data_IF_685961328785
#
_entry.id   IF_685961328785
#
_cell.length_a   1.000
_cell.length_b   1.000
_cell.length_c   1.000
_cell.angle_alpha   90.00
_cell.angle_beta   90.00
_cell.angle_gamma   90.00
#
_symmetry.space_group_name_H-M   'P 1'
#
loop_
_entity.id
_entity.type
_entity.pdbx_description
1 polymer ?
#
# COMPACT_ATOMS: atom_id res chain seq x y z
N UNK A 1 1.93 6.31 53.07
CA UNK A 1 1.76 5.56 52.12
C UNK A 1 1.06 5.64 50.84
N UNK A 2 -0.24 7.05 50.86
CA UNK A 2 -0.86 7.49 49.88
C UNK A 2 -0.20 7.99 48.51
N UNK A 3 0.83 8.83 49.14
CA UNK A 3 1.69 9.93 48.28
C UNK A 3 2.88 9.30 47.17
N UNK A 4 3.31 8.31 47.85
CA UNK A 4 4.23 7.55 47.02
C UNK A 4 4.01 6.34 46.00
N UNK A 5 2.31 5.85 46.09
CA UNK A 5 1.66 5.62 45.27
C UNK A 5 0.68 6.58 43.98
N UNK A 6 1.15 7.38 44.38
CA UNK A 6 0.87 8.99 43.38
C UNK A 6 2.06 9.01 42.08
N UNK A 7 2.95 8.64 42.76
CA UNK A 7 4.54 9.30 42.27
C UNK A 7 4.29 8.19 41.28
N UNK A 8 4.24 6.51 41.59
CA UNK A 8 4.44 5.73 40.70
C UNK A 8 3.74 5.62 39.78
N UNK A 9 2.24 5.96 40.07
CA UNK A 9 1.48 6.13 38.67
C UNK A 9 1.48 6.75 37.48
N UNK A 10 2.54 8.17 37.52
CA UNK A 10 2.96 9.00 36.79
C UNK A 10 3.71 8.81 35.98
N UNK A 11 4.81 7.13 36.74
CA UNK A 11 5.76 7.17 35.76
C UNK A 11 5.72 6.05 35.07
N UNK A 12 4.42 5.10 35.10
CA UNK A 12 4.27 4.44 33.98
C UNK A 12 2.76 4.69 33.02
N UNK A 13 2.48 5.58 33.15
CA UNK A 13 1.73 6.14 32.00
C UNK A 13 2.81 6.81 31.02
N UNK A 14 3.47 7.60 31.23
CA UNK A 14 4.87 7.74 30.15
C UNK A 14 5.43 6.92 29.31
N UNK A 15 5.71 5.79 29.90
CA UNK A 15 6.59 4.63 28.68
C UNK A 15 5.77 4.53 28.28
N UNK A 16 4.34 3.97 28.24
CA UNK A 16 3.37 3.27 27.49
C UNK A 16 3.18 4.30 26.36
N UNK A 17 3.33 5.49 26.31
CA UNK A 17 2.99 6.70 25.40
C UNK A 17 4.26 7.19 24.59
N UNK A 18 5.44 6.93 25.30
CA UNK A 18 6.53 7.15 24.59
C UNK A 18 6.52 5.41 23.75
N UNK A 19 6.39 4.51 23.91
CA UNK A 19 6.65 2.94 23.14
C UNK A 19 5.94 2.82 21.96
N UNK A 20 4.78 3.50 21.96
CA UNK A 20 3.59 3.79 21.38
C UNK A 20 3.64 4.81 20.09
N UNK A 21 4.44 5.89 20.40
CA UNK A 21 5.07 6.77 19.71
C UNK A 21 5.91 6.49 18.50
N UNK A 22 6.98 5.32 19.52
CA UNK A 22 7.91 4.78 18.69
C UNK A 22 7.72 4.25 17.63
N UNK A 23 6.85 3.09 18.09
CA UNK A 23 5.97 2.54 17.06
C UNK A 23 5.98 2.52 15.92
N UNK A 24 4.69 3.72 15.83
CA UNK A 24 4.27 4.68 15.21
C UNK A 24 5.04 5.22 13.81
N UNK A 25 6.04 5.81 14.16
CA UNK A 25 7.35 6.29 13.59
C UNK A 25 7.85 5.40 12.86
N UNK A 26 7.74 4.61 13.46
CA UNK A 26 8.94 3.41 12.63
C UNK A 26 7.93 2.56 11.24
N UNK A 27 6.85 2.64 12.03
CA UNK A 27 5.57 1.66 10.77
C UNK A 27 5.49 3.42 9.69
N UNK A 28 5.63 4.65 10.01
CA UNK A 28 5.50 5.31 9.14
C UNK A 28 6.46 5.23 7.60
N UNK A 29 7.78 5.60 8.43
CA UNK A 29 8.99 5.12 7.98
C UNK A 29 8.86 4.16 6.97
N UNK A 30 8.63 2.72 7.62
CA UNK A 30 8.56 1.55 6.66
C UNK A 30 7.85 1.59 5.49
N UNK A 31 6.71 2.02 5.78
CA UNK A 31 5.60 2.71 4.58
C UNK A 31 6.25 3.48 3.76
N UNK A 32 6.71 4.37 3.75
CA UNK A 32 7.92 5.36 2.86
C UNK A 32 8.92 4.36 2.26
N UNK A 33 9.50 3.94 3.44
CA UNK A 33 10.84 3.30 2.51
C UNK A 33 10.14 2.12 1.23
N UNK A 34 9.28 1.47 1.78
CA UNK A 34 8.35 0.42 0.98
C UNK A 34 7.74 0.75 -0.35
N UNK A 35 7.78 2.46 -0.88
CA UNK A 35 7.38 3.03 -1.38
C UNK A 35 5.94 2.48 -2.10
N UNK A 36 4.74 2.73 -0.91
CA UNK A 36 3.58 2.52 -0.70
C UNK A 36 2.65 3.26 -1.85
N UNK A 37 3.03 4.16 -1.61
CA UNK A 37 2.09 5.80 -2.25
C UNK A 37 2.58 5.21 -3.89
N UNK A 38 3.57 4.99 -4.14
CA UNK A 38 3.96 4.91 -5.81
C UNK A 38 3.01 3.72 -6.36
N UNK A 39 2.80 2.60 -5.00
CA UNK A 39 2.38 1.10 -5.70
C UNK A 39 0.69 1.45 -5.98
N UNK A 40 -0.12 2.50 -4.81
CA UNK A 40 -1.31 2.99 -5.38
C UNK A 40 -1.24 3.59 -6.44
N UNK A 41 -0.56 4.28 -6.56
CA UNK A 41 -0.45 5.43 -8.02
C UNK A 41 -0.37 4.48 -9.44
N UNK A 42 0.61 3.20 -9.15
CA UNK A 42 0.95 2.50 -10.37
C UNK A 42 -0.82 1.50 -10.42
N UNK A 43 -1.48 1.50 -9.46
CA UNK A 43 -2.71 0.34 -9.20
C UNK A 43 -3.56 1.11 -10.16
N UNK A 44 -3.65 1.78 -9.76
CA UNK A 44 -4.78 3.12 -10.84
C UNK A 44 -4.24 3.50 -12.25
N UNK A 45 -3.09 3.55 -12.38
CA UNK A 45 -2.31 3.87 -13.87
C UNK A 45 -3.06 2.32 -14.87
N UNK A 46 -2.60 1.33 -14.01
CA UNK A 46 -3.22 -0.17 -14.67
C UNK A 46 -4.86 -0.49 -14.71
N UNK A 47 -5.55 0.34 -13.97
CA UNK A 47 -6.72 0.35 -14.10
C UNK A 47 -7.17 1.37 -15.22
N UNK A 48 -6.46 2.95 -15.51
CA UNK A 48 -6.69 3.47 -16.60
C UNK A 48 -6.65 2.50 -17.97
N UNK A 49 -5.54 2.20 -17.80
CA UNK A 49 -4.90 0.86 -19.52
C UNK A 49 -5.80 0.47 -19.90
N UNK A 50 -6.99 -0.74 -18.35
CA UNK A 50 -7.90 -2.06 -18.74
C UNK A 50 -8.40 -0.89 -19.29
N UNK A 51 -8.86 -0.43 -18.74
CA UNK A 51 -10.39 0.93 -19.31
C UNK A 51 -10.39 1.07 -20.54
N UNK A 52 -9.29 1.63 -20.77
CA UNK A 52 -9.24 2.37 -22.79
C UNK A 52 -9.38 1.07 -23.50
N UNK A 53 -8.62 -0.28 -23.30
CA UNK A 53 -8.95 -1.42 -23.98
C UNK A 53 -10.07 -2.15 -24.08
N UNK A 54 -11.01 -1.73 -22.72
CA UNK A 54 -11.92 -2.31 -22.64
C UNK A 54 -12.91 -1.59 -23.67
N UNK A 55 -12.98 -0.42 -24.43
CA UNK A 55 -13.62 0.13 -25.06
C UNK A 55 -13.81 -0.36 -26.12
N UNK A 56 -12.90 -1.46 -27.13
CA UNK A 56 -13.07 -1.92 -27.74
C UNK A 56 -13.92 -3.48 -27.87
N UNK A 57 -13.48 -3.83 -26.79
CA UNK A 57 -13.88 -5.04 -26.58
C UNK A 57 -15.48 -4.99 -26.23
N UNK A 58 -16.00 -3.79 -26.36
CA UNK A 58 -17.35 -3.67 -25.77
C UNK A 58 -18.15 -3.43 -26.71
N UNK A 59 -16.95 -3.22 -27.85
CA UNK A 59 -17.85 -2.86 -29.87
C UNK A 59 -18.62 -1.15 -28.69
N UNK A 60 -17.45 -0.22 -28.14
CA UNK A 60 -18.02 0.87 -28.40
C UNK A 60 -18.17 1.72 -29.44
N UNK A 61 -19.73 2.00 -29.99
CA UNK A 61 -19.63 3.25 -31.54
C UNK A 61 -18.47 4.37 -31.17
N UNK A 62 -18.26 4.83 -32.45
CA UNK A 62 -17.13 6.03 -32.77
C UNK A 62 -18.05 6.92 -31.97
N UNK A 63 -19.40 6.98 -32.25
CA UNK A 63 -20.55 8.06 -31.71
C UNK A 63 -20.49 7.97 -30.15
N UNK A 64 -20.54 7.01 -29.53
CA UNK A 64 -20.64 6.66 -28.09
C UNK A 64 -19.46 6.82 -27.51
N UNK A 65 -18.14 7.24 -27.77
CA UNK A 65 -16.85 7.26 -27.60
C UNK A 65 -16.83 7.77 -26.29
N UNK A 66 -17.23 9.31 -26.71
CA UNK A 66 -17.11 10.52 -25.58
C UNK A 66 -17.90 10.32 -24.13
N UNK A 67 -18.88 9.59 -24.43
CA UNK A 67 -19.68 9.07 -23.69
C UNK A 67 -19.36 8.03 -22.59
N UNK A 68 -18.63 6.86 -23.03
CA UNK A 68 -17.80 6.01 -22.52
C UNK A 68 -16.60 6.25 -21.78
N UNK A 69 -15.47 7.64 -22.72
CA UNK A 69 -14.61 7.98 -21.78
C UNK A 69 -14.97 8.85 -20.68
N UNK A 70 -15.96 9.62 -20.56
CA UNK A 70 -16.36 10.60 -19.75
C UNK A 70 -17.20 9.47 -18.58
N UNK A 71 -17.73 8.88 -18.79
CA UNK A 71 -18.21 7.93 -17.59
C UNK A 71 -17.00 7.10 -17.02
N UNK A 72 -15.85 6.62 -17.94
CA UNK A 72 -14.96 5.67 -16.78
C UNK A 72 -13.85 6.47 -16.50
N UNK A 73 -13.92 7.93 -16.87
CA UNK A 73 -12.86 9.15 -16.06
C UNK A 73 -13.34 9.56 -15.33
N UNK A 74 -14.99 9.52 -15.14
CA UNK A 74 -15.62 10.27 -13.69
C UNK A 74 -15.60 9.19 -12.83
N UNK A 75 -15.36 7.93 -13.22
CA UNK A 75 -15.92 6.71 -12.38
C UNK A 75 -14.02 6.67 -11.14
N UNK A 76 -13.16 6.52 -12.63
CA UNK A 76 -12.07 6.24 -12.00
C UNK A 76 -11.25 8.06 -11.10
N UNK A 77 -11.47 9.00 -11.37
CA UNK A 77 -11.68 10.41 -10.66
C UNK A 77 -12.14 9.59 -9.42
N UNK A 78 -13.34 9.23 -9.04
CA UNK A 78 -14.44 8.99 -7.72
C UNK A 78 -13.48 8.32 -7.14
N UNK A 79 -12.71 6.66 -7.88
CA UNK A 79 -11.69 6.09 -7.10
C UNK A 79 -10.62 6.15 -6.77
N UNK A 80 -9.47 7.15 -7.20
CA UNK A 80 -8.59 7.79 -7.04
C UNK A 80 -8.95 9.03 -5.76
N UNK A 81 -9.85 9.51 -5.88
CA UNK A 81 -10.66 10.34 -4.56
C UNK A 81 -10.84 9.44 -3.06
N UNK A 82 -11.49 8.20 -3.50
CA UNK A 82 -11.97 8.27 -2.39
C UNK A 82 -11.02 6.53 -1.82
N UNK A 83 -10.45 5.94 -2.97
CA UNK A 83 -8.68 5.28 -2.32
C UNK A 83 -7.81 5.82 -2.67
N UNK A 84 -7.82 6.98 -2.20
CA UNK A 84 -6.39 8.50 -2.16
C UNK A 84 -5.27 7.75 -0.86
N UNK A 85 -4.00 8.03 -1.78
CA UNK A 85 -3.04 7.59 -0.35
C UNK A 85 -3.20 8.21 0.89
N UNK A 86 -3.85 9.32 0.83
CA UNK A 86 -4.08 9.58 2.30
C UNK A 86 -5.40 9.21 3.00
N UNK A 87 -6.03 8.50 2.44
CA UNK A 87 -6.89 7.95 3.11
C UNK A 87 -7.11 6.19 3.66
N UNK A 88 -5.96 5.67 2.86
CA UNK A 88 -5.33 4.42 2.82
C UNK A 88 -4.50 4.46 3.63
N UNK A 89 -3.42 5.38 3.52
CA UNK A 89 -2.20 5.28 4.94
C UNK A 89 -2.64 5.09 6.18
N UNK A 90 -3.55 5.82 7.14
CA UNK A 90 -3.71 5.67 7.98
C UNK A 90 -4.30 3.97 8.42
N UNK A 91 -4.82 3.46 7.46
CA UNK A 91 -5.53 2.34 7.39
C UNK A 91 -4.46 1.02 7.54
N UNK A 92 -3.25 1.22 6.41
CA UNK A 92 -2.31 0.82 6.26
C UNK A 92 -1.48 0.82 7.43
N UNK A 93 -1.46 1.79 8.15
CA UNK A 93 -0.89 2.35 9.39
C UNK A 93 -1.25 1.04 10.31
N UNK A 94 -2.83 1.08 10.64
CA UNK A 94 -3.00 0.15 11.70
C UNK A 94 -3.08 -1.25 11.61
N UNK A 95 -3.26 -1.19 10.35
CA UNK A 95 -3.11 -3.13 9.93
C UNK A 95 -1.32 -3.35 10.20
N UNK A 96 -0.45 -2.50 10.33
CA UNK A 96 1.23 -3.20 10.19
C UNK A 96 0.93 -2.83 12.02
N UNK A 97 0.28 -1.73 12.64
CA UNK A 97 0.40 -1.52 14.28
C UNK A 97 0.06 -3.13 14.42
N UNK A 98 -1.67 -3.14 14.75
CA UNK A 98 -2.03 -4.75 15.34
C UNK A 98 -1.45 -5.97 14.49
N UNK A 99 -0.97 -6.18 13.61
CA UNK A 99 -0.25 -7.38 13.56
C UNK A 99 1.56 -7.79 13.56
N UNK A 100 2.55 -6.72 13.99
CA UNK A 100 3.62 -6.95 14.07
C UNK A 100 4.32 -6.27 15.31
N UNK A 101 5.34 -6.54 16.53
CA UNK A 101 5.98 -6.05 16.80
C UNK A 101 6.58 -4.65 16.69
N UNK A 102 7.10 -4.06 17.86
CA UNK A 102 7.93 -2.72 17.47
C UNK A 102 9.12 -3.48 17.01
N UNK A 103 9.84 -4.67 17.56
CA UNK A 103 10.69 -5.25 16.83
C UNK A 103 10.90 -5.75 15.26
N UNK A 104 10.01 -5.98 15.25
CA UNK A 104 9.63 -6.80 13.89
C UNK A 104 9.63 -5.52 12.89
N UNK A 105 8.37 -4.72 13.05
CA UNK A 105 9.05 -3.60 12.26
C UNK A 105 9.98 -2.60 11.80
N UNK A 106 10.79 -2.81 13.25
CA UNK A 106 12.26 -2.08 13.44
C UNK A 106 13.50 -3.14 12.37
N UNK A 107 13.25 -4.38 12.87
CA UNK A 107 14.04 -5.47 11.59
C UNK A 107 13.66 -5.12 9.91
N UNK A 108 12.21 -5.31 9.86
CA UNK A 108 11.53 -4.66 8.35
C UNK A 108 12.31 -3.93 8.01
N UNK A 109 12.18 -2.82 8.67
CA UNK A 109 12.71 -1.16 8.26
C UNK A 109 13.83 -1.18 8.00
N UNK A 110 15.39 -1.80 9.03
CA UNK A 110 16.72 -2.37 8.62
C UNK A 110 16.91 -2.88 7.95
N UNK A 111 16.09 -4.14 7.20
CA UNK A 111 16.17 -4.38 5.69
C UNK A 111 16.00 -4.14 4.93
N UNK A 112 14.88 -3.21 4.65
CA UNK A 112 14.36 -2.99 3.51
C UNK A 112 15.07 -0.79 2.97
N UNK A 113 15.82 -0.74 3.87
CA UNK A 113 16.73 0.59 3.86
C UNK A 113 18.31 -0.29 3.40
N UNK A 114 18.73 -1.52 3.06
CA UNK A 114 19.62 -2.22 2.49
C UNK A 114 19.45 -2.47 0.63
N UNK A 115 20.14 -1.69 0.18
CA UNK A 115 20.62 -2.13 -1.36
C UNK A 115 19.50 -3.51 -1.75
N UNK A 116 19.87 -4.51 -1.16
CA UNK A 116 19.27 -5.76 -1.69
C UNK A 116 18.12 -5.87 -1.33
N UNK A 117 17.34 -4.73 0.13
CA UNK A 117 16.03 -4.82 0.37
C UNK A 117 14.96 -3.59 -0.26
N UNK A 118 16.19 -2.78 -0.86
CA UNK A 118 15.09 -2.54 -2.04
C UNK A 118 14.80 -2.74 -3.59
N UNK A 119 16.13 -3.45 -3.56
CA UNK A 119 15.90 -4.51 -4.97
C UNK A 119 14.89 -5.53 -4.79
N UNK A 120 14.73 -5.88 -3.83
CA UNK A 120 13.38 -6.87 -3.62
C UNK A 120 11.82 -6.01 -3.86
N UNK A 121 11.68 -4.59 -3.42
CA UNK A 121 10.53 -4.18 -3.70
C UNK A 121 10.70 -4.06 -5.12
N UNK A 122 11.52 -3.37 -5.82
CA UNK A 122 11.89 -3.34 -7.17
C UNK A 122 11.42 -4.34 -8.65
N UNK A 123 12.07 -5.69 -7.72
CA UNK A 123 12.21 -7.42 -8.40
C UNK A 123 11.10 -7.83 -8.15
N UNK A 124 10.50 -7.95 -6.98
CA UNK A 124 9.62 -9.06 -6.69
C UNK A 124 7.96 -8.56 -7.70
N UNK A 125 7.56 -7.46 -7.93
CA UNK A 125 6.54 -7.63 -9.17
C UNK A 125 7.02 -7.71 -10.08
N UNK A 126 8.05 -7.82 -11.08
CA UNK A 126 8.43 -8.58 -12.12
C UNK A 126 8.49 -9.92 -12.20
N UNK A 127 9.10 -10.47 -11.35
CA UNK A 127 9.63 -11.76 -10.88
C UNK A 127 7.89 -12.46 -10.28
N UNK A 128 6.60 -11.81 -10.28
CA UNK A 128 5.57 -12.55 -9.75
C UNK A 128 4.77 -12.12 -11.28
N UNK A 129 5.08 -10.99 -12.17
CA UNK A 129 4.57 -10.94 -13.33
C UNK A 129 4.86 -11.79 -14.45
N UNK A 130 6.39 -12.08 -14.25
CA UNK A 130 6.71 -13.15 -15.32
C UNK A 130 6.02 -14.72 -14.75
N UNK A 131 6.14 -14.78 -13.45
CA UNK A 131 5.37 -16.15 -13.05
C UNK A 131 4.22 -16.56 -13.63
N UNK A 132 3.41 -15.36 -13.45
CA UNK A 132 1.52 -15.61 -14.06
C UNK A 132 2.05 -15.91 -15.64
N UNK A 133 2.97 -15.43 -16.46
CA UNK A 133 2.81 -15.40 -17.59
C UNK A 133 3.08 -16.74 -17.77
N UNK A 134 4.36 -17.59 -17.59
CA UNK A 134 4.76 -18.94 -17.64
C UNK A 134 3.46 -19.80 -17.45
N UNK A 135 3.16 -19.69 -16.35
CA UNK A 135 1.77 -20.33 -16.18
C UNK A 135 0.55 -20.29 -16.63
N UNK A 136 0.51 -19.01 -17.51
CA UNK A 136 -0.71 -18.97 -18.90
C UNK A 136 -0.17 -19.41 -20.05
N UNK A 137 1.00 -19.74 -20.47
CA UNK A 137 1.94 -20.39 -21.62
C UNK A 137 1.67 -21.55 -21.17
N UNK A 138 1.92 -22.64 -20.33
CA UNK A 138 1.69 -23.72 -19.68
C UNK A 138 0.32 -24.51 -20.06
N UNK A 139 -1.07 -23.28 -19.82
CA UNK A 139 -2.14 -23.87 -19.71
C UNK A 139 -2.42 -23.44 -21.41
N UNK A 140 -1.81 -22.30 -22.15
CA UNK A 140 -2.13 -22.86 -23.69
C UNK A 140 -1.62 -23.63 -24.43
N UNK A 141 -0.82 -24.19 -23.81
CA UNK A 141 0.09 -25.43 -25.09
C UNK A 141 -0.42 -26.73 -24.55
N UNK A 142 -1.37 -27.07 -23.35
CA UNK A 142 -2.01 -27.83 -22.76
C UNK A 142 -3.50 -28.20 -23.71
#
# INVERSE_FOLDING_TARGET
MGKVLLLSLLIFSSSLYAEQNTKQQKIDELISVMNLDSMVDSMYGQVEGMMKGMSDQMGVKPSEQAIFDKYYGDMTTVLKTEMSWAKMQPMMISVYDKHFSEQEIADMLAFYKTDTGQKILEKMPVVMQESMQMSQSLMKDA
#
